data_IF_637199242047
#
_entry.id   IF_637199242047
#
_cell.length_a   1.000
_cell.length_b   1.000
_cell.length_c   1.000
_cell.angle_alpha   90.00
_cell.angle_beta   90.00
_cell.angle_gamma   90.00
#
_symmetry.space_group_name_H-M   'P 1'
#
loop_
_entity.id
_entity.type
_entity.pdbx_description
1 polymer ?
#
# COMPACT_ATOMS: atom_id res chain seq x y z
N UNK A 1 -16.95 -12.80 7.94
CA UNK A 1 -18.24 -12.53 7.78
C UNK A 1 -18.89 -11.98 6.69
N UNK A 2 -19.43 -12.84 5.79
CA UNK A 2 -19.96 -12.71 4.49
C UNK A 2 -21.24 -11.58 4.42
N UNK A 3 -20.83 -10.08 3.44
CA UNK A 3 -21.96 -8.98 3.79
C UNK A 3 -22.32 -8.99 2.18
N UNK A 4 -22.89 -9.64 1.92
CA UNK A 4 -23.51 -8.93 0.52
C UNK A 4 -24.29 -7.57 0.01
N UNK A 5 -22.80 -6.94 0.02
CA UNK A 5 -23.36 -5.66 -0.76
C UNK A 5 -23.79 -5.76 -2.15
N UNK A 6 -24.36 -4.80 -2.94
CA UNK A 6 -24.82 -4.57 -4.05
C UNK A 6 -23.50 -4.49 -5.21
N UNK A 7 -22.98 -5.44 -6.20
CA UNK A 7 -21.22 -4.98 -6.01
C UNK A 7 -20.27 -6.22 -6.26
N UNK A 8 -20.89 -7.60 -5.64
CA UNK A 8 -20.23 -8.96 -5.88
C UNK A 8 -18.75 -9.21 -4.76
N UNK A 9 -18.31 -10.04 -5.00
CA UNK A 9 -17.23 -11.08 -4.36
C UNK A 9 -15.93 -9.68 -3.79
N UNK A 10 -16.29 -9.26 -2.71
CA UNK A 10 -14.95 -7.96 -2.22
C UNK A 10 -14.57 -8.63 -1.17
N UNK A 11 -13.27 -9.02 -0.94
CA UNK A 11 -12.83 -9.57 0.32
C UNK A 11 -11.79 -8.85 1.39
N UNK A 12 -11.83 -8.92 2.62
CA UNK A 12 -10.33 -8.68 3.59
C UNK A 12 -9.34 -9.78 3.39
N UNK A 13 -7.80 -8.64 3.45
CA UNK A 13 -7.02 -9.88 3.66
C UNK A 13 -6.87 -10.36 5.15
N UNK A 14 -6.87 -11.75 5.25
CA UNK A 14 -6.53 -12.50 6.41
C UNK A 14 -5.37 -12.99 6.73
N UNK A 15 -4.49 -13.59 5.39
CA UNK A 15 -3.12 -13.74 5.58
C UNK A 15 -2.47 -13.66 4.03
N UNK A 16 -1.32 -13.65 4.34
CA UNK A 16 -0.46 -13.89 2.77
C UNK A 16 0.26 -15.02 3.56
N UNK A 17 0.46 -15.93 1.99
CA UNK A 17 1.63 -16.91 1.92
C UNK A 17 3.14 -16.08 2.09
N UNK A 18 3.68 -15.61 2.74
CA UNK A 18 4.70 -14.75 2.95
C UNK A 18 6.21 -16.10 2.65
N UNK A 19 5.49 -16.90 2.78
CA UNK A 19 7.28 -18.10 2.40
C UNK A 19 6.78 -18.23 0.91
N UNK A 20 6.06 -18.67 0.57
CA UNK A 20 6.21 -18.88 -1.16
C UNK A 20 6.62 -17.79 -1.42
N UNK A 21 6.20 -16.63 -1.06
CA UNK A 21 6.64 -14.83 -2.01
C UNK A 21 8.30 -15.12 -1.63
N UNK A 22 8.51 -15.15 -0.79
CA UNK A 22 10.24 -15.17 0.00
C UNK A 22 11.31 -16.22 -1.25
N UNK A 23 10.12 -17.55 -1.29
CA UNK A 23 11.13 -18.84 -2.02
C UNK A 23 11.20 -18.05 -3.45
N UNK A 24 10.40 -17.41 -4.02
CA UNK A 24 10.72 -16.98 -5.18
C UNK A 24 11.51 -15.94 -5.31
N UNK A 25 11.72 -14.83 -4.47
CA UNK A 25 12.16 -13.85 -4.44
C UNK A 25 14.28 -14.15 -3.75
N UNK A 26 14.37 -15.47 -3.17
CA UNK A 26 15.18 -16.42 -3.32
C UNK A 26 15.89 -16.89 -4.68
N UNK A 27 15.11 -17.39 -5.59
CA UNK A 27 15.59 -17.24 -6.49
C UNK A 27 16.13 -16.75 -7.65
N UNK A 28 15.47 -16.06 -7.21
CA UNK A 28 16.54 -14.15 -8.49
C UNK A 28 15.31 -14.11 -9.08
N UNK A 29 13.98 -14.30 -8.48
CA UNK A 29 12.45 -14.38 -9.60
C UNK A 29 11.93 -12.61 -8.93
N UNK A 30 11.14 -11.81 -9.40
CA UNK A 30 9.94 -10.84 -9.37
C UNK A 30 9.00 -11.05 -9.62
N UNK A 31 7.99 -11.49 -8.28
CA UNK A 31 6.68 -11.98 -8.29
C UNK A 31 5.57 -10.61 -9.05
N UNK A 32 5.06 -10.85 -9.67
CA UNK A 32 4.13 -10.34 -10.07
C UNK A 32 2.64 -10.43 -9.63
N UNK A 33 1.99 -9.82 -8.62
CA UNK A 33 0.93 -10.30 -8.06
C UNK A 33 -0.23 -9.42 -8.16
N UNK A 34 -1.24 -10.74 -8.34
CA UNK A 34 -2.58 -9.80 -8.63
C UNK A 34 -3.79 -9.46 -7.63
N UNK A 35 -4.32 -8.47 -7.21
CA UNK A 35 -5.12 -8.32 -5.99
C UNK A 35 -6.49 -9.32 -6.15
N UNK A 36 -6.09 -10.19 -6.22
CA UNK A 36 -7.41 -11.42 -6.05
C UNK A 36 -6.59 -12.36 -4.83
N UNK A 37 -8.23 -12.67 -3.78
CA UNK A 37 -7.67 -13.58 -3.23
C UNK A 37 -8.53 -15.07 -2.77
N UNK A 38 -8.34 -15.52 -2.28
CA UNK A 38 -9.26 -16.87 -1.89
C UNK A 38 -9.91 -17.17 -0.55
N UNK A 39 -11.09 -17.22 -0.65
CA UNK A 39 -11.89 -17.18 0.63
C UNK A 39 -11.68 -18.67 1.76
N UNK A 40 -12.22 -18.86 2.44
CA UNK A 40 -11.87 -20.24 3.25
C UNK A 40 -13.20 -21.56 2.36
N UNK A 41 -14.00 -20.84 2.30
CA UNK A 41 -14.78 -21.76 1.25
C UNK A 41 -14.39 -21.77 -0.33
N UNK A 42 -13.01 -21.19 -0.59
CA UNK A 42 -12.43 -21.28 -2.03
C UNK A 42 -13.29 -20.67 -2.93
N UNK A 43 -13.69 -19.48 -2.58
CA UNK A 43 -14.13 -18.19 -3.61
C UNK A 43 -13.11 -17.66 -3.96
N UNK A 44 -13.02 -17.11 -5.23
CA UNK A 44 -12.07 -15.75 -5.47
C UNK A 44 -12.27 -14.23 -5.15
N UNK A 45 -12.14 -13.45 -4.25
CA UNK A 45 -12.90 -12.41 -4.19
C UNK A 45 -11.39 -11.58 -4.22
N UNK A 46 -12.40 -10.24 -5.17
CA UNK A 46 -11.91 -8.81 -5.35
C UNK A 46 -10.46 -8.55 -4.09
N UNK A 47 -9.85 -8.03 -3.86
CA UNK A 47 -9.74 -7.06 -2.70
C UNK A 47 -8.68 -5.68 -3.49
N UNK A 48 -9.01 -4.73 -2.29
CA UNK A 48 -8.47 -3.48 -2.92
C UNK A 48 -7.11 -3.52 -3.20
N UNK A 49 -6.08 -3.09 -4.00
CA UNK A 49 -4.92 -3.46 -4.75
C UNK A 49 -3.76 -3.03 -3.57
N UNK A 50 -3.94 -1.52 -3.45
CA UNK A 50 -3.15 -0.79 -2.33
C UNK A 50 -2.97 -1.90 -1.16
N UNK A 51 -4.50 -1.99 -0.37
CA UNK A 51 -4.19 -3.10 0.55
C UNK A 51 -3.38 -4.81 0.18
N UNK A 52 -3.98 -4.90 -0.59
CA UNK A 52 -2.80 -6.19 -0.98
C UNK A 52 -1.72 -6.03 -1.34
N UNK A 53 -0.56 -4.96 -1.58
CA UNK A 53 0.37 -4.32 -1.60
C UNK A 53 1.04 -4.15 0.25
N UNK A 54 0.40 -3.61 0.86
CA UNK A 54 0.71 -3.02 1.94
C UNK A 54 0.47 -4.57 3.15
N UNK A 55 -0.15 -5.76 2.65
CA UNK A 55 -0.04 -6.81 3.48
C UNK A 55 0.71 -7.83 2.94
N UNK A 56 0.90 -7.68 1.44
CA UNK A 56 2.25 -8.54 0.97
C UNK A 56 3.65 -7.86 1.18
N UNK A 57 3.87 -6.38 1.74
CA UNK A 57 4.96 -5.71 2.12
C UNK A 57 5.00 -5.97 3.34
N UNK A 58 4.03 -5.80 4.33
CA UNK A 58 3.74 -6.51 5.95
C UNK A 58 4.58 -7.90 5.86
N UNK A 59 3.78 -9.15 5.20
CA UNK A 59 4.26 -10.00 5.47
C UNK A 59 5.63 -10.47 4.92
N UNK A 60 5.70 -9.69 4.20
CA UNK A 60 7.82 -10.33 4.00
C UNK A 60 8.33 -9.50 4.51
N UNK A 61 8.21 -8.48 5.66
CA UNK A 61 9.00 -7.50 6.26
C UNK A 61 9.70 -6.47 4.95
N UNK A 62 9.16 -6.29 4.05
CA UNK A 62 10.21 -5.04 3.90
C UNK A 62 10.60 -4.05 4.04
N UNK A 63 11.41 -3.53 3.93
CA UNK A 63 11.94 -1.96 4.36
C UNK A 63 11.22 -0.89 4.09
N UNK A 64 10.38 -0.95 3.07
CA UNK A 64 9.66 -0.31 1.80
C UNK A 64 8.34 -0.92 1.38
N UNK A 65 7.67 0.07 1.11
CA UNK A 65 6.44 -0.09 0.18
C UNK A 65 5.95 0.98 -0.35
N UNK A 66 5.73 1.56 -1.69
CA UNK A 66 5.85 2.45 -2.92
C UNK A 66 4.26 2.46 -3.41
N UNK A 67 3.39 3.35 -3.22
CA UNK A 67 1.97 3.75 -4.08
C UNK A 67 1.89 4.36 -5.09
N UNK A 68 2.15 4.35 -6.26
CA UNK A 68 2.33 4.78 -7.53
C UNK A 68 1.01 5.15 -7.45
N UNK A 69 0.92 6.85 -7.76
CA UNK A 69 -0.34 7.23 -8.30
C UNK A 69 -0.32 8.23 -9.09
N UNK A 70 -1.42 9.11 -9.70
CA UNK A 70 -1.24 10.14 -10.63
C UNK A 70 -0.82 11.62 -10.15
N UNK A 71 -0.63 11.65 -8.81
CA UNK A 71 -0.15 13.06 -8.40
C UNK A 71 0.79 12.76 -7.46
N UNK A 72 1.61 13.92 -7.03
CA UNK A 72 2.73 13.94 -6.36
C UNK A 72 3.37 13.42 -5.29
N UNK A 73 1.88 13.77 -4.33
CA UNK A 73 1.82 12.60 -3.20
C UNK A 73 -0.04 13.20 -2.35
N UNK A 74 0.84 13.36 -1.04
CA UNK A 74 -0.73 14.27 -0.47
C UNK A 74 -0.24 15.82 -0.65
N UNK A 75 -1.07 16.35 -1.10
CA UNK A 75 -1.50 17.38 -1.30
C UNK A 75 -2.14 18.01 -0.38
N UNK A 76 -1.85 19.10 0.25
CA UNK A 76 -2.42 20.31 1.31
C UNK A 76 -2.16 21.19 1.10
N UNK A 77 -2.90 22.53 0.61
CA UNK A 77 -3.00 23.88 0.26
C UNK A 77 -2.05 23.73 -1.15
N UNK A 78 -2.57 22.76 -1.88
CA UNK A 78 -1.71 22.73 -3.12
C UNK A 78 -0.19 22.26 -3.31
N UNK A 79 0.21 21.62 -1.90
CA UNK A 79 1.24 21.58 -1.97
C UNK A 79 1.83 19.92 -1.21
N UNK A 80 2.92 19.44 -1.87
CA UNK A 80 3.15 18.23 -1.48
C UNK A 80 3.52 17.96 -0.10
N UNK A 81 2.92 17.14 0.72
CA UNK A 81 3.79 16.98 2.08
C UNK A 81 4.56 16.39 2.12
N UNK A 82 6.25 16.43 2.30
CA UNK A 82 6.79 15.60 2.10
C UNK A 82 7.18 14.54 2.87
N UNK A 83 6.67 14.59 4.28
CA UNK A 83 7.21 13.57 5.47
C UNK A 83 5.84 13.45 6.60
N UNK A 84 5.33 12.52 6.75
CA UNK A 84 4.06 12.25 7.83
C UNK A 84 4.84 11.47 9.01
N UNK A 85 4.85 11.45 9.99
CA UNK A 85 4.91 10.44 10.87
C UNK A 85 3.73 9.10 10.70
N UNK A 86 3.89 8.21 11.36
CA UNK A 86 2.58 7.09 11.17
C UNK A 86 1.31 7.81 11.71
N UNK A 87 1.80 8.58 13.16
CA UNK A 87 0.92 9.08 14.11
C UNK A 87 0.20 10.78 12.96
N UNK A 88 0.52 11.26 12.26
CA UNK A 88 0.13 12.24 12.17
C UNK A 88 -0.77 11.81 10.50
N UNK A 89 -0.55 10.82 9.90
CA UNK A 89 -1.08 10.06 8.62
C UNK A 89 -2.52 9.46 9.48
N UNK A 90 -2.47 8.91 10.91
CA UNK A 90 -3.77 8.30 10.94
C UNK A 90 -4.65 9.84 11.79
N UNK A 91 -4.21 10.50 11.76
CA UNK A 91 -4.91 11.85 12.11
C UNK A 91 -5.50 12.28 11.23
N UNK A 92 -4.80 12.72 10.07
CA UNK A 92 -5.27 13.48 8.88
C UNK A 92 -6.16 12.88 7.97
N UNK A 93 -5.91 11.23 8.03
CA UNK A 93 -6.92 10.80 7.29
C UNK A 93 -8.22 10.69 7.10
N UNK A 94 -8.74 10.88 8.32
CA UNK A 94 -10.48 11.45 8.06
C UNK A 94 -10.38 12.55 7.67
N UNK A 95 -9.59 13.72 7.34
CA UNK A 95 -9.56 14.71 6.26
C UNK A 95 -9.96 14.94 4.75
N UNK A 96 -9.16 13.97 4.45
CA UNK A 96 -8.51 13.96 3.14
C UNK A 96 -9.75 12.90 2.21
N UNK A 97 -9.51 13.31 0.88
CA UNK A 97 -10.50 12.84 -0.32
C UNK A 97 -10.32 11.16 -0.31
N UNK A 98 -11.58 10.88 -1.13
CA UNK A 98 -11.81 9.16 -0.88
C UNK A 98 -10.59 8.00 -0.97
N UNK A 99 -9.59 8.62 -2.16
CA UNK A 99 -8.78 8.01 -3.38
C UNK A 99 -7.97 8.04 -2.40
N UNK A 100 -7.20 9.74 -2.05
CA UNK A 100 -6.18 9.31 -1.11
C UNK A 100 -6.38 8.88 0.43
N UNK A 101 -7.38 8.88 0.54
CA UNK A 101 -7.65 8.09 2.06
C UNK A 101 -7.20 6.74 2.17
N UNK A 102 -7.83 5.95 0.85
CA UNK A 102 -7.46 4.17 1.18
C UNK A 102 -5.69 4.40 0.97
N UNK A 103 -5.15 5.19 0.17
CA UNK A 103 -3.67 5.06 0.45
C UNK A 103 -3.02 5.12 1.36
N UNK A 104 -3.57 6.46 2.39
CA UNK A 104 -3.20 6.62 3.68
C UNK A 104 -3.35 5.50 4.41
N UNK A 105 -4.87 4.73 4.49
CA UNK A 105 -5.11 3.79 5.06
C UNK A 105 -4.11 2.75 4.49
N UNK A 106 -3.51 2.06 3.77
CA UNK A 106 -2.62 0.90 3.26
C UNK A 106 -1.32 1.47 3.19
N UNK A 107 -0.96 2.42 3.26
CA UNK A 107 0.67 2.92 4.24
C UNK A 107 0.49 2.50 5.85
N UNK A 108 -0.65 3.18 6.27
CA UNK A 108 -0.63 2.74 7.77
C UNK A 108 -0.49 1.81 8.11
N UNK A 109 -1.73 1.05 7.55
CA UNK A 109 -1.71 -0.84 7.71
C UNK A 109 -0.44 -1.41 7.57
N UNK A 110 0.31 -1.40 6.64
CA UNK A 110 1.73 -1.65 5.63
C UNK A 110 3.21 -1.40 6.99
N UNK A 111 3.10 -0.19 7.60
CA UNK A 111 3.91 0.25 8.72
C UNK A 111 3.46 -0.03 10.01
N UNK A 112 2.30 -0.73 9.99
CA UNK A 112 1.66 -1.12 11.60
C UNK A 112 2.27 -2.40 12.01
N UNK A 113 2.08 -3.46 10.04
CA UNK A 113 2.70 -4.44 9.79
C UNK A 113 4.45 -4.41 10.24
N UNK A 114 4.94 -3.53 10.26
CA UNK A 114 6.51 -3.73 10.60
C UNK A 114 7.50 -3.34 9.22
N UNK A 115 6.61 -2.61 8.09
CA UNK A 115 7.54 -1.98 6.84
C UNK A 115 8.23 -0.66 7.56
N UNK A 116 9.19 -0.40 7.29
CA UNK A 116 10.02 0.73 7.73
C UNK A 116 9.12 2.09 7.53
N UNK A 117 9.59 2.15 6.00
CA UNK A 117 8.38 3.32 5.09
C UNK A 117 7.44 3.42 3.91
N UNK A 118 6.47 4.23 4.29
CA UNK A 118 5.95 3.80 3.22
C UNK A 118 5.02 5.23 2.15
N UNK A 119 5.68 5.17 0.60
CA UNK A 119 5.33 6.06 -0.12
C UNK A 119 4.61 5.95 -1.19
N UNK A 120 4.05 7.47 -1.21
CA UNK A 120 3.26 8.00 -2.08
C UNK A 120 4.30 8.80 -2.80
N UNK A 121 3.93 8.30 -4.37
CA UNK A 121 4.40 8.95 -5.40
C UNK A 121 3.95 8.98 -6.89
N UNK A 122 4.28 9.98 -7.88
CA UNK A 122 3.57 10.18 -8.82
C UNK A 122 4.16 9.16 -9.89
N UNK A 123 3.40 8.07 -11.11
CA UNK A 123 3.76 7.20 -11.52
C UNK A 123 4.47 7.99 -13.04
N UNK A 124 3.78 9.37 -13.55
CA UNK A 124 3.37 10.03 -14.44
C UNK A 124 5.47 10.93 -14.58
N UNK A 125 6.15 10.87 -13.69
CA UNK A 125 7.53 11.60 -13.70
C UNK A 125 8.13 10.29 -13.80
N UNK A 126 9.60 10.86 -14.59
CA UNK A 126 10.78 9.80 -15.30
C UNK A 126 11.19 9.01 -14.14
N UNK A 127 11.39 8.33 -14.63
CA UNK A 127 12.52 6.86 -13.41
C UNK A 127 11.29 7.16 -11.83
N UNK A 128 10.38 6.80 -11.86
CA UNK A 128 9.09 7.84 -10.65
C UNK A 128 9.45 5.94 -9.63
N UNK A 129 9.63 5.03 -9.90
CA UNK A 129 10.26 4.38 -8.78
C UNK A 129 11.87 4.83 -8.22
N UNK A 130 12.73 4.99 -8.44
CA UNK A 130 13.74 5.35 -8.62
C UNK A 130 14.04 6.76 -7.99
N UNK A 131 13.27 7.93 -8.37
CA UNK A 131 12.99 9.14 -7.93
C UNK A 131 11.68 9.28 -6.58
N UNK A 132 11.09 8.43 -6.28
CA UNK A 132 10.71 8.18 -5.04
C UNK A 132 11.26 7.68 -4.14
N UNK A 133 12.56 6.82 -4.50
CA UNK A 133 13.37 5.87 -3.41
C UNK A 133 14.46 7.09 -2.98
N UNK A 134 14.27 7.78 -3.89
CA UNK A 134 15.48 9.62 -3.64
C UNK A 134 14.75 10.47 -2.68
N UNK A 135 13.39 10.32 -2.05
CA UNK A 135 12.16 11.29 -1.55
C UNK A 135 12.36 12.66 -2.82
N UNK A 136 12.47 12.38 -3.86
CA UNK A 136 12.11 13.74 -4.95
C UNK A 136 10.58 13.58 -4.90
N UNK A 137 10.09 15.05 -4.56
CA UNK A 137 8.83 15.46 -4.48
C UNK A 137 7.54 14.26 -4.23
N UNK A 138 7.58 13.91 -3.26
CA UNK A 138 6.74 12.46 -2.72
C UNK A 138 6.26 12.34 -1.50
N UNK A 139 5.37 12.03 -1.13
CA UNK A 139 4.69 11.59 0.45
C UNK A 139 6.07 10.58 0.93
N UNK A 140 6.55 10.46 2.10
CA UNK A 140 7.07 9.18 2.76
C UNK A 140 6.31 9.59 4.46
N UNK A 141 5.85 8.23 4.86
CA UNK A 141 5.36 7.91 5.91
C UNK A 141 6.23 6.92 6.84
N UNK A 142 6.46 7.40 8.19
CA UNK A 142 7.19 6.44 8.67
C UNK A 142 6.97 6.54 10.31
N UNK A 143 7.20 5.78 11.01
CA UNK A 143 6.97 5.38 12.93
C UNK A 143 7.64 7.07 13.48
N UNK A 144 9.04 7.60 13.14
CA UNK A 144 9.53 8.52 13.69
C UNK A 144 10.16 9.44 12.51
#
# INVERSE_FOLDING_TARGET
RKQAIDGGYTGKIKNVNSEFIKSLLEKGLTPVISPIAISEESEFLNIDGDRAAAYVAGSVKSDKVLFITNVDGLLMEDKVVPKLTLAEAKEIRPKIGPGMEKKILASTEALDMGVKQAFIANGQKENPISTAIAHDNCTVIEHE
#
